data_IF_865953221960
#
_entry.id   IF_865953221960
#
_cell.length_a   1.000
_cell.length_b   1.000
_cell.length_c   1.000
_cell.angle_alpha   90.00
_cell.angle_beta   90.00
_cell.angle_gamma   90.00
#
_symmetry.space_group_name_H-M   'P 1'
#
loop_
_entity.id
_entity.type
_entity.pdbx_description
1 polymer ?
#
# COMPACT_ATOMS: atom_id res chain seq x y z
N UNK A 1 3.39 20.13 10.30
CA UNK A 1 2.18 19.91 9.33
C UNK A 1 1.68 18.27 9.67
N UNK A 2 0.15 18.12 9.61
CA UNK A 2 -0.41 16.80 9.70
C UNK A 2 0.16 15.86 8.40
N UNK A 3 0.63 14.41 8.66
CA UNK A 3 1.35 13.79 7.17
C UNK A 3 -0.42 13.90 6.38
N UNK A 4 0.02 13.74 5.23
CA UNK A 4 -0.95 12.72 4.73
C UNK A 4 -0.71 12.11 3.78
N UNK A 5 -1.50 10.51 4.03
CA UNK A 5 -0.72 9.28 4.00
C UNK A 5 -2.00 8.62 3.63
N UNK A 6 -1.82 7.28 2.67
CA UNK A 6 -2.64 5.98 1.95
C UNK A 6 -2.33 5.35 3.00
N UNK A 7 -3.38 4.26 3.14
CA UNK A 7 -3.58 3.45 4.11
C UNK A 7 -1.97 2.23 3.41
N UNK A 8 -2.35 2.55 1.77
CA UNK A 8 -1.27 1.27 1.11
C UNK A 8 0.10 1.80 1.53
N UNK A 9 0.97 3.80 1.21
CA UNK A 9 1.99 3.97 1.80
C UNK A 9 2.13 3.58 3.19
N UNK A 10 0.98 3.87 4.24
CA UNK A 10 1.64 3.22 5.76
C UNK A 10 1.26 1.77 5.59
N UNK A 11 0.72 1.14 4.80
CA UNK A 11 1.53 -0.46 5.00
C UNK A 11 2.90 -0.98 4.66
N UNK A 12 2.77 0.22 3.18
CA UNK A 12 4.07 -0.53 2.60
C UNK A 12 4.85 0.21 3.49
N UNK A 13 5.49 1.46 4.00
CA UNK A 13 6.60 1.81 5.42
C UNK A 13 6.78 0.83 6.14
N UNK A 14 5.49 -0.55 6.65
CA UNK A 14 6.08 -1.64 7.36
C UNK A 14 5.97 -2.78 6.87
N UNK A 15 6.15 -2.41 5.63
CA UNK A 15 6.32 -4.36 4.77
C UNK A 15 4.80 -5.25 4.54
N UNK A 16 4.00 -4.57 4.79
CA UNK A 16 2.72 -5.19 4.77
C UNK A 16 1.72 -4.91 3.73
N UNK A 17 2.48 -3.85 2.34
CA UNK A 17 1.54 -3.50 1.38
C UNK A 17 1.03 -4.70 0.68
N UNK A 18 1.60 -6.15 0.64
CA UNK A 18 1.08 -7.48 -0.35
C UNK A 18 -0.11 -7.68 0.82
N UNK A 19 -1.27 -8.05 0.39
CA UNK A 19 -2.44 -8.53 0.64
C UNK A 19 -1.92 -9.48 1.92
N UNK A 20 -0.84 -10.64 0.99
CA UNK A 20 -0.66 -12.37 1.77
C UNK A 20 0.96 -12.04 2.21
N UNK A 21 1.16 -12.91 2.31
CA UNK A 21 2.31 -13.18 3.09
C UNK A 21 3.79 -13.75 2.11
N UNK A 22 4.45 -13.58 2.11
CA UNK A 22 5.57 -13.56 0.97
C UNK A 22 6.45 -15.37 1.49
N UNK A 23 5.99 -16.04 2.04
CA UNK A 23 6.61 -16.91 2.73
C UNK A 23 6.81 -17.77 1.85
N UNK A 24 5.44 -18.39 0.46
CA UNK A 24 5.14 -18.66 -0.19
C UNK A 24 6.47 -18.79 -1.46
N UNK A 25 6.89 -17.33 -1.39
CA UNK A 25 7.74 -17.04 -2.47
C UNK A 25 8.66 -18.04 -2.89
N UNK A 26 9.58 -18.15 -2.02
CA UNK A 26 10.81 -18.56 -2.09
C UNK A 26 10.65 -20.40 -1.96
N UNK A 27 9.52 -20.90 -1.21
CA UNK A 27 9.28 -22.45 -1.36
C UNK A 27 8.81 -23.36 -2.71
N UNK A 28 9.50 -22.47 -3.86
CA UNK A 28 8.58 -23.39 -5.06
C UNK A 28 9.31 -24.09 -5.39
N UNK A 29 11.09 -24.51 -5.57
CA UNK A 29 11.78 -25.09 -6.01
C UNK A 29 11.91 -26.59 -4.76
N UNK A 30 11.19 -27.76 -5.33
CA UNK A 30 11.50 -29.31 -5.10
C UNK A 30 11.39 -29.66 -5.91
N UNK A 31 12.86 -30.07 -6.04
CA UNK A 31 13.70 -30.80 -7.28
C UNK A 31 13.49 -32.51 -7.24
N UNK A 32 12.91 -33.28 -6.08
CA UNK A 32 12.67 -34.64 -5.65
C UNK A 32 11.36 -34.50 -4.96
N UNK A 33 10.43 -33.96 -4.96
CA UNK A 33 9.60 -33.81 -4.09
C UNK A 33 9.74 -33.48 -2.60
N UNK A 34 8.61 -33.64 -2.06
CA UNK A 34 8.48 -33.47 -0.86
C UNK A 34 7.50 -35.24 0.17
N UNK A 35 7.99 -35.66 0.99
CA UNK A 35 7.96 -36.87 1.93
C UNK A 35 6.80 -36.35 2.32
N UNK A 36 5.44 -37.23 2.99
CA UNK A 36 4.02 -36.84 3.64
C UNK A 36 4.34 -36.04 4.72
N UNK A 37 5.30 -36.72 5.59
CA UNK A 37 5.79 -36.00 6.69
C UNK A 37 6.30 -34.26 6.82
N UNK A 38 6.91 -34.29 5.43
CA UNK A 38 7.29 -32.84 5.11
C UNK A 38 6.54 -31.82 4.83
N UNK A 39 6.05 -32.68 4.18
CA UNK A 39 4.69 -31.69 3.59
C UNK A 39 3.78 -31.79 4.64
N UNK A 40 3.08 -31.88 5.44
CA UNK A 40 2.55 -31.83 6.46
C UNK A 40 3.03 -30.47 7.47
N UNK A 41 4.47 -30.82 7.78
CA UNK A 41 4.96 -29.85 8.30
C UNK A 41 4.97 -28.28 7.73
N UNK A 42 5.34 -28.66 6.77
CA UNK A 42 5.18 -27.07 5.13
C UNK A 42 4.16 -26.47 5.69
N UNK A 43 3.23 -27.62 4.94
CA UNK A 43 1.36 -26.88 5.38
C UNK A 43 0.85 -26.36 6.53
N UNK A 44 1.43 -26.75 7.79
CA UNK A 44 1.26 -26.34 8.90
C UNK A 44 2.59 -24.81 9.19
N UNK A 45 3.82 -24.88 8.89
CA UNK A 45 4.29 -23.36 8.93
C UNK A 45 4.03 -22.64 7.94
N UNK A 46 3.33 -22.69 6.89
CA UNK A 46 2.87 -21.71 5.90
C UNK A 46 1.34 -21.40 6.28
N UNK A 47 0.35 -21.83 7.18
CA UNK A 47 -0.69 -21.53 7.64
C UNK A 47 -0.58 -20.83 9.13
N UNK A 48 0.58 -20.84 9.80
CA UNK A 48 1.59 -19.85 10.77
C UNK A 48 1.72 -18.94 10.20
N UNK A 49 2.64 -18.88 9.14
CA UNK A 49 2.99 -17.41 8.20
C UNK A 49 1.72 -16.79 7.82
N UNK A 50 0.85 -17.50 7.16
CA UNK A 50 -0.35 -16.61 6.70
C UNK A 50 -1.47 -15.88 8.08
N UNK A 51 -1.51 -16.76 8.75
CA UNK A 51 -2.13 -16.14 9.84
C UNK A 51 -1.22 -14.91 10.58
N UNK A 52 0.05 -14.72 10.96
CA UNK A 52 0.97 -14.06 11.68
C UNK A 52 0.90 -13.04 10.72
N UNK A 53 1.31 -13.16 9.10
CA UNK A 53 0.95 -12.00 8.40
C UNK A 53 -0.65 -11.15 8.46
N UNK A 54 -1.37 -11.88 9.07
CA UNK A 54 -2.95 -11.49 8.59
C UNK A 54 -2.71 -10.51 9.74
N UNK A 55 -2.62 -10.83 11.25
CA UNK A 55 -2.75 -10.28 11.97
C UNK A 55 -1.82 -9.39 12.35
N UNK A 56 -0.84 -9.72 12.02
CA UNK A 56 0.40 -8.15 12.06
C UNK A 56 -0.49 -7.21 10.88
N UNK A 57 -1.16 -7.25 10.07
CA UNK A 57 -1.61 -5.95 8.65
C UNK A 57 -2.68 -5.46 9.56
N UNK A 58 -3.96 -6.80 10.06
CA UNK A 58 -5.02 -6.51 10.53
C UNK A 58 -4.33 -4.69 11.72
N UNK A 59 -3.79 -5.34 12.90
CA UNK A 59 -3.26 -4.37 13.85
C UNK A 59 -2.92 -3.11 12.82
N UNK A 60 -2.20 -3.19 12.01
CA UNK A 60 -1.59 -1.72 11.74
C UNK A 60 -2.73 -0.95 10.55
N UNK A 61 -3.84 -1.83 10.26
CA UNK A 61 -4.81 -1.18 9.67
C UNK A 61 -5.54 -0.58 11.05
N UNK A 62 -5.68 -0.95 11.97
CA UNK A 62 -6.36 -0.42 12.93
C UNK A 62 -5.76 0.87 13.73
N UNK A 63 -4.54 0.47 13.56
CA UNK A 63 -3.51 1.28 14.20
C UNK A 63 -3.64 2.55 13.60
N UNK A 64 -3.98 2.41 11.63
CA UNK A 64 -3.76 3.88 11.22
C UNK A 64 -5.01 4.21 11.09
N UNK A 65 -6.03 3.44 11.12
CA UNK A 65 -7.42 3.87 11.68
C UNK A 65 -7.56 5.04 12.87
N UNK A 66 -6.91 4.80 14.18
CA UNK A 66 -7.63 5.37 14.98
C UNK A 66 -6.06 6.41 14.96
N UNK A 67 -5.16 6.37 14.25
CA UNK A 67 -4.55 7.89 13.84
C UNK A 67 -4.97 8.68 13.12
N UNK A 68 -5.98 8.20 12.13
CA UNK A 68 -6.83 9.11 11.20
C UNK A 68 -7.76 10.14 12.38
N UNK A 69 -8.33 8.68 13.28
CA UNK A 69 -9.57 9.61 14.24
C UNK A 69 -9.07 10.43 15.13
N UNK A 70 -7.43 10.51 15.32
CA UNK A 70 -7.22 10.92 16.10
C UNK A 70 -6.49 12.30 15.34
N UNK A 71 -6.59 12.46 14.23
CA UNK A 71 -6.32 13.63 13.59
C UNK A 71 -4.80 14.06 13.15
N UNK A 72 -3.74 12.97 13.87
CA UNK A 72 -2.20 12.51 13.23
C UNK A 72 -2.05 12.28 11.96
N UNK A 73 -2.90 11.93 11.63
CA UNK A 73 -2.26 11.42 9.74
C UNK A 73 -3.89 11.77 8.83
N UNK A 74 -4.12 12.84 7.84
CA UNK A 74 -4.49 12.85 7.04
C UNK A 74 -4.94 11.97 5.96
N UNK A 75 -6.27 11.32 5.98
CA UNK A 75 -6.47 10.27 4.32
C UNK A 75 -6.53 11.31 3.47
N UNK A 76 -5.23 10.72 2.13
CA UNK A 76 -5.55 11.43 1.12
C UNK A 76 -7.00 11.55 0.20
N UNK A 77 -7.69 13.09 -0.11
CA UNK A 77 -9.05 13.38 -0.79
C UNK A 77 -8.64 12.65 -2.13
N UNK A 78 -10.03 12.97 -2.73
CA UNK A 78 -10.31 12.31 -3.97
C UNK A 78 -8.82 13.04 -5.31
N UNK A 79 -8.52 14.17 -5.09
CA UNK A 79 -7.21 14.86 -5.89
C UNK A 79 -5.86 14.43 -5.47
N UNK A 80 -5.75 14.32 -4.41
CA UNK A 80 -4.48 14.04 -3.85
C UNK A 80 -3.53 13.13 -4.89
N UNK A 81 -4.03 12.20 -5.01
CA UNK A 81 -3.29 11.13 -6.06
C UNK A 81 -2.85 11.95 -6.86
N UNK A 82 -3.81 12.89 -8.03
CA UNK A 82 -3.67 13.58 -9.31
C UNK A 82 -2.63 14.35 -8.73
N UNK A 83 -2.92 15.24 -7.65
CA UNK A 83 -1.82 16.12 -7.48
C UNK A 83 -0.03 15.70 -6.87
N UNK A 84 -0.18 14.53 -6.26
CA UNK A 84 1.29 13.92 -6.30
C UNK A 84 1.66 13.55 -7.59
N UNK A 85 0.91 12.82 -8.45
CA UNK A 85 1.18 12.50 -9.66
C UNK A 85 1.39 14.12 -10.84
N UNK A 86 0.92 14.71 -10.98
CA UNK A 86 0.91 16.59 -11.06
C UNK A 86 2.71 16.99 -11.08
N UNK A 87 2.92 16.77 -10.12
CA UNK A 87 4.44 16.84 -9.70
C UNK A 87 5.35 16.64 -9.61
N UNK A 88 5.37 15.49 -10.54
CA UNK A 88 6.61 14.55 -11.37
C UNK A 88 7.59 15.80 -12.49
N UNK A 89 8.00 14.99 -13.08
CA UNK A 89 8.94 15.49 -14.68
C UNK A 89 8.21 15.88 -15.30
N UNK A 90 8.05 16.66 -15.98
CA UNK A 90 7.13 17.57 -16.85
C UNK A 90 7.21 16.77 -18.06
N UNK A 91 8.07 15.99 -18.61
CA UNK A 91 8.46 15.10 -19.78
C UNK A 91 7.40 13.63 -19.50
N UNK A 92 7.00 13.54 -18.37
CA UNK A 92 5.88 12.27 -18.17
C UNK A 92 4.85 12.54 -18.73
N UNK A 93 3.96 11.68 -19.75
CA UNK A 93 3.06 11.60 -20.11
C UNK A 93 1.91 11.61 -18.76
N UNK A 94 2.01 10.80 -18.20
CA UNK A 94 1.46 10.66 -16.94
C UNK A 94 1.07 11.73 -16.01
N UNK A 95 2.32 12.50 -15.91
CA UNK A 95 2.11 14.16 -15.57
C UNK A 95 1.48 15.21 -16.11
N UNK A 96 1.51 15.03 -17.35
CA UNK A 96 1.03 15.92 -18.40
C UNK A 96 -0.78 15.70 -18.38
N UNK A 97 -1.16 14.42 -18.16
CA UNK A 97 -2.34 13.75 -18.46
C UNK A 97 -3.12 14.23 -17.02
N UNK A 98 -2.72 14.32 -15.70
CA UNK A 98 -2.93 14.83 -14.23
C UNK A 98 -2.69 16.38 -14.14
N UNK A 99 -2.21 17.28 -14.85
CA UNK A 99 -2.01 18.51 -15.00
C UNK A 99 -3.40 18.82 -15.83
N UNK A 100 -3.84 18.12 -17.36
CA UNK A 100 -4.78 18.54 -17.75
C UNK A 100 -6.15 17.71 -17.41
N UNK A 101 -6.21 16.94 -16.27
CA UNK A 101 -7.23 16.31 -15.53
C UNK A 101 -7.64 17.38 -14.48
N UNK A 102 -6.58 18.02 -13.88
CA UNK A 102 -7.10 18.81 -12.43
C UNK A 102 -7.12 20.18 -13.41
N UNK A 103 -6.30 20.98 -14.39
CA UNK A 103 -7.23 21.93 -14.77
C UNK A 103 -8.31 22.02 -15.61
N UNK A 104 -9.09 20.69 -15.70
CA UNK A 104 -10.52 20.40 -15.97
C UNK A 104 -11.26 20.50 -15.09
N UNK A 105 -10.72 20.51 -14.27
CA UNK A 105 -11.38 20.39 -12.65
C UNK A 105 -11.78 21.69 -12.20
N UNK A 106 -10.92 22.69 -12.64
CA UNK A 106 -10.37 23.78 -12.14
C UNK A 106 -9.70 23.93 -10.71
N UNK A 107 -8.98 22.77 -10.95
CA UNK A 107 -7.86 22.73 -9.46
C UNK A 107 -6.50 23.17 -9.96
N UNK A 108 -5.94 23.99 -9.12
CA UNK A 108 -4.49 24.21 -9.46
C UNK A 108 -3.54 23.25 -8.83
N UNK A 109 -2.72 22.56 -9.68
CA UNK A 109 -2.08 21.49 -9.09
C UNK A 109 -0.72 21.87 -8.60
N UNK A 110 -0.14 22.81 -8.29
CA UNK A 110 1.01 23.55 -7.43
C UNK A 110 0.04 23.80 -5.86
N UNK A 111 -0.69 24.53 -6.12
CA UNK A 111 -1.18 24.81 -4.46
C UNK A 111 -2.40 23.75 -4.02
N UNK A 112 -2.65 22.82 -4.51
CA UNK A 112 -4.06 22.04 -4.53
C UNK A 112 -5.39 22.99 -4.13
N UNK A 113 -5.37 23.99 -4.43
CA UNK A 113 -6.61 24.53 -4.10
C UNK A 113 -7.55 24.94 -5.63
N UNK A 114 -8.67 25.24 -5.44
CA UNK A 114 -9.31 25.91 -6.84
C UNK A 114 -9.17 27.12 -7.58
N UNK A 115 -9.10 27.12 -8.20
CA UNK A 115 -9.19 28.03 -9.87
C UNK A 115 -9.69 29.09 -9.29
#
# INVERSE_FOLDING_TARGET
>A
MIKTQSLDEYLGERGLSSPISDYMVDKMRIPHGMTSRQNKQFLKDAEKARNDYSDKRNAAIKEYNSKIAAGTIKAPGKYDKLIKTARGHEDNPSVQAARRALKKRGINWKSGKKL
#
